data_IF_497303332383
#
_entry.id   IF_497303332383
#
_cell.length_a   1.000
_cell.length_b   1.000
_cell.length_c   1.000
_cell.angle_alpha   90.00
_cell.angle_beta   90.00
_cell.angle_gamma   90.00
#
_symmetry.space_group_name_H-M   'P 1'
#
loop_
_entity.id
_entity.type
_entity.pdbx_description
1 polymer ?
#
# COMPACT_ATOMS: atom_id res chain seq x y z
N UNK A 1 1.90 -19.15 5.03
CA UNK A 1 1.59 -17.87 5.90
C UNK A 1 2.30 -17.14 5.91
N UNK A 2 2.22 -16.13 5.05
CA UNK A 2 2.66 -14.55 5.10
C UNK A 2 3.18 -14.05 6.03
N UNK A 3 3.86 -13.11 5.93
CA UNK A 3 4.39 -12.41 7.08
C UNK A 3 4.96 -11.09 6.54
N UNK A 4 5.55 -10.22 7.88
CA UNK A 4 5.95 -8.95 7.59
C UNK A 4 6.84 -8.90 6.54
N UNK A 5 7.72 -9.90 6.02
CA UNK A 5 8.82 -10.18 4.99
C UNK A 5 8.25 -9.83 3.76
N UNK A 6 7.11 -10.32 3.61
CA UNK A 6 6.16 -10.44 2.03
C UNK A 6 5.83 -9.06 2.24
N UNK A 7 5.18 -8.51 2.78
CA UNK A 7 4.88 -7.11 2.74
C UNK A 7 6.03 -6.60 2.44
N UNK A 8 6.91 -6.66 3.29
CA UNK A 8 8.66 -5.71 2.96
C UNK A 8 9.23 -6.05 1.74
N UNK A 9 8.68 -7.14 0.69
CA UNK A 9 8.91 -7.43 -0.41
C UNK A 9 8.49 -6.54 -1.38
N UNK A 10 6.82 -6.57 -0.94
CA UNK A 10 6.05 -5.73 -1.93
C UNK A 10 6.75 -3.67 -2.27
N UNK A 11 6.82 -3.43 -0.91
CA UNK A 11 7.25 -2.24 -0.50
C UNK A 11 8.80 -2.26 -1.39
N UNK A 12 9.63 -3.04 -1.28
CA UNK A 12 11.10 -3.23 -2.02
C UNK A 12 10.52 -2.88 -3.54
N UNK A 13 9.65 -3.78 -4.04
CA UNK A 13 9.41 -4.08 -5.70
C UNK A 13 8.86 -2.26 -5.71
N UNK A 14 7.72 -1.50 -5.16
CA UNK A 14 7.35 -0.69 -4.89
C UNK A 14 8.69 0.78 -4.92
N UNK A 15 9.30 0.26 -4.09
CA UNK A 15 10.71 1.20 -4.05
C UNK A 15 11.60 1.84 -5.74
N UNK A 16 11.61 0.40 -6.24
CA UNK A 16 12.21 0.49 -7.27
C UNK A 16 11.09 1.25 -8.41
N UNK A 17 9.91 1.66 -8.20
CA UNK A 17 9.41 2.09 -9.79
C UNK A 17 9.59 3.69 -9.32
N UNK A 18 9.33 3.92 -10.95
CA UNK A 18 9.73 5.81 -10.94
C UNK A 18 8.32 6.52 -10.27
N UNK A 19 8.59 7.68 -10.24
CA UNK A 19 7.84 8.29 -9.45
C UNK A 19 7.78 8.39 -7.76
N UNK A 20 7.99 7.92 -7.20
CA UNK A 20 7.87 7.40 -5.71
C UNK A 20 8.84 8.87 -5.02
N UNK A 21 7.85 9.61 -4.12
CA UNK A 21 8.80 10.61 -3.50
C UNK A 21 9.88 10.08 -2.53
N UNK A 22 10.97 10.82 -2.34
CA UNK A 22 11.78 9.97 -1.50
C UNK A 22 11.16 9.82 -0.24
N UNK A 23 11.47 8.49 0.35
CA UNK A 23 10.75 8.48 2.01
C UNK A 23 9.60 8.06 2.06
N UNK A 24 8.54 7.67 0.50
CA UNK A 24 7.42 7.39 0.63
C UNK A 24 7.25 5.88 0.95
N UNK A 25 7.98 5.02 0.40
CA UNK A 25 8.12 3.78 1.33
C UNK A 25 8.46 3.53 2.67
N UNK A 26 9.23 4.54 3.60
CA UNK A 26 9.26 4.32 4.99
C UNK A 26 8.38 4.92 5.58
N UNK A 27 7.36 5.87 4.83
CA UNK A 27 6.74 6.34 5.16
C UNK A 27 5.02 5.18 5.33
N UNK A 28 4.88 4.25 3.90
CA UNK A 28 4.25 3.35 4.08
C UNK A 28 4.12 1.84 4.96
N UNK A 29 5.60 1.95 5.31
CA UNK A 29 5.98 0.92 6.19
C UNK A 29 5.83 1.44 7.90
N UNK A 30 6.44 2.32 7.76
CA UNK A 30 5.45 2.92 9.47
C UNK A 30 4.40 2.55 9.53
N UNK A 31 3.45 3.10 8.42
CA UNK A 31 1.64 3.52 8.64
C UNK A 31 1.18 1.61 8.74
N UNK A 32 2.19 0.24 7.99
CA UNK A 32 1.73 -0.69 8.17
C UNK A 32 2.36 -1.49 9.37
N UNK A 33 3.82 -1.13 10.10
CA UNK A 33 4.13 -1.31 10.94
C UNK A 33 3.48 -0.85 12.78
N UNK A 34 2.36 0.17 12.45
CA UNK A 34 1.91 1.10 13.76
C UNK A 34 0.45 0.47 13.34
N UNK A 35 -0.06 -0.16 12.09
CA UNK A 35 -1.38 -0.53 12.86
C UNK A 35 -1.54 -2.28 12.13
N UNK A 36 -1.95 -2.77 13.21
CA UNK A 36 -2.06 -4.50 13.24
C UNK A 36 -3.09 -4.96 12.12
N UNK A 37 -3.87 -4.07 12.44
CA UNK A 37 -5.33 -4.14 11.31
C UNK A 37 -4.91 -4.07 9.74
N UNK A 38 -3.51 -3.30 9.10
CA UNK A 38 -3.38 -3.31 8.44
C UNK A 38 -2.24 -4.30 7.78
N UNK A 39 -1.54 -4.70 8.78
CA UNK A 39 -0.47 -6.15 8.82
C UNK A 39 -0.72 -7.24 8.75
N UNK A 40 -2.19 -7.57 9.45
CA UNK A 40 -3.05 -8.43 9.28
C UNK A 40 -3.82 -8.55 7.74
N UNK A 41 -4.75 -7.30 7.11
CA UNK A 41 -5.24 -7.38 6.00
C UNK A 41 -3.74 -7.56 5.24
N UNK A 42 -3.02 -7.26 4.74
CA UNK A 42 -1.91 -7.37 3.91
C UNK A 42 -1.48 -8.80 4.10
N UNK A 43 -1.16 -9.41 4.94
CA UNK A 43 -0.38 -10.67 5.02
C UNK A 43 -1.91 -11.98 4.63
N UNK A 44 -3.00 -11.70 5.20
CA UNK A 44 -3.70 -12.17 4.45
C UNK A 44 -4.59 -12.43 2.80
N UNK A 45 -3.97 -10.46 2.49
CA UNK A 45 -4.24 -10.74 0.94
C UNK A 45 -3.21 -11.39 0.22
N UNK A 46 -2.15 -11.28 0.74
CA UNK A 46 -0.68 -12.07 0.14
C UNK A 46 -1.15 -13.89 0.44
N UNK A 47 -1.33 -14.10 1.55
CA UNK A 47 -1.92 -15.45 1.51
C UNK A 47 -2.67 -15.97 1.05
N UNK A 48 -3.90 -15.18 0.45
CA UNK A 48 -4.35 -15.62 -0.70
C UNK A 48 -4.48 -15.64 -2.04
N UNK A 49 -3.09 -15.05 -2.28
CA UNK A 49 -2.89 -14.80 -3.61
C UNK A 49 -3.61 -13.61 -4.45
N UNK A 50 -4.37 -12.81 -3.46
CA UNK A 50 -4.91 -11.18 -3.92
C UNK A 50 -4.25 -10.14 -4.03
N UNK A 51 -2.90 -9.99 -3.02
CA UNK A 51 -2.09 -9.35 -3.27
C UNK A 51 -1.60 -9.95 -3.58
N UNK A 52 -0.95 -9.26 -4.44
CA UNK A 52 0.56 -9.74 -5.44
C UNK A 52 1.44 -8.56 -5.72
N UNK A 53 1.43 -7.18 -6.04
CA UNK A 53 2.22 -6.66 -6.41
C UNK A 53 1.28 -5.01 -5.80
N UNK A 54 2.73 -4.22 -5.49
CA UNK A 54 2.06 -2.82 -5.47
C UNK A 54 2.46 -1.69 -6.88
N UNK A 55 1.92 -0.45 -6.94
CA UNK A 55 2.26 -0.07 -7.77
C UNK A 55 2.07 1.49 -7.91
N UNK A 56 3.41 2.34 -8.71
CA UNK A 56 3.00 3.76 -8.20
C UNK A 56 1.60 4.15 -9.57
N UNK A 57 0.68 4.78 -9.33
CA UNK A 57 -0.40 5.64 -10.31
C UNK A 57 0.27 7.58 -9.83
N UNK A 58 0.44 7.88 -11.25
CA UNK A 58 -0.13 9.15 -11.07
C UNK A 58 -1.28 9.80 -11.63
N UNK A 59 -2.23 8.68 -12.40
CA UNK A 59 -4.20 9.18 -12.52
C UNK A 59 -4.34 9.55 -11.46
N UNK A 60 -4.67 11.03 -11.61
CA UNK A 60 -5.94 11.08 -10.48
C UNK A 60 -7.08 10.40 -10.32
N UNK A 61 -7.37 10.04 -8.61
CA UNK A 61 -8.62 8.41 -8.55
C UNK A 61 -8.34 7.26 -8.53
N UNK A 62 -6.99 7.11 -8.53
CA UNK A 62 -6.23 5.88 -8.45
C UNK A 62 -5.87 5.44 -7.58
N UNK A 63 -5.89 6.55 -6.43
CA UNK A 63 -4.81 5.94 -5.22
C UNK A 63 -6.04 5.32 -4.35
N UNK A 64 -5.53 4.29 -4.13
CA UNK A 64 -6.15 2.48 -3.74
C UNK A 64 -7.03 2.01 -4.32
N UNK A 65 -6.63 2.14 -6.12
CA UNK A 65 -7.26 1.41 -6.74
C UNK A 65 -6.63 -0.07 -6.92
N UNK A 66 -7.85 -1.16 -6.31
CA UNK A 66 -7.00 -2.53 -6.53
C UNK A 66 -7.86 -3.24 -8.07
N UNK A 67 -6.74 -3.54 -8.92
CA UNK A 67 -6.56 -4.36 -9.76
C UNK A 67 -6.80 -6.06 -9.53
N UNK A 68 -8.26 -6.29 -9.69
CA UNK A 68 -8.57 -7.94 -9.26
C UNK A 68 -7.45 -8.60 -10.32
N UNK A 69 -7.86 -9.11 -11.38
CA UNK A 69 -6.87 -9.71 -12.43
C UNK A 69 -5.74 -9.70 -12.17
N UNK A 70 -4.68 -8.61 -11.38
CA UNK A 70 -3.63 -8.96 -11.52
C UNK A 70 -2.92 -8.98 -9.90
N UNK A 71 -3.98 -8.59 -9.22
CA UNK A 71 -3.54 -8.75 -7.59
C UNK A 71 -2.90 -7.49 -7.55
N UNK A 72 -3.35 -6.22 -8.33
CA UNK A 72 -2.13 -5.15 -7.83
C UNK A 72 -2.94 -3.54 -7.31
N UNK A 73 -2.56 -3.32 -6.20
CA UNK A 73 -2.94 -2.44 -5.14
C UNK A 73 -2.18 -0.93 -6.18
N UNK A 74 -2.92 0.24 -6.58
CA UNK A 74 -2.09 1.55 -7.06
C UNK A 74 -1.85 2.33 -5.86
N UNK A 75 -0.89 2.90 -5.66
CA UNK A 75 -0.81 3.92 -4.42
C UNK A 75 -0.23 5.47 -5.70
N UNK A 76 -1.48 6.41 -4.86
CA UNK A 76 -1.02 7.50 -5.49
C UNK A 76 -0.59 8.58 -5.30
N UNK A 77 0.64 9.37 -5.85
CA UNK A 77 1.60 10.16 -5.51
C UNK A 77 1.05 11.41 -4.47
N UNK A 78 -0.08 11.27 -5.21
CA UNK A 78 -0.32 12.72 -3.87
C UNK A 78 -0.91 12.18 -2.78
N UNK A 79 -0.73 11.14 -2.13
CA UNK A 79 -1.03 10.76 -0.36
C UNK A 79 0.48 11.59 0.15
N UNK A 80 1.13 11.77 -0.95
CA UNK A 80 2.47 12.17 -0.20
C UNK A 80 2.57 13.45 -0.32
N UNK A 81 2.09 14.25 -0.81
CA UNK A 81 1.90 15.56 -1.05
C UNK A 81 1.41 16.61 0.45
N UNK A 82 0.09 16.11 1.23
CA UNK A 82 -0.01 16.63 2.62
C UNK A 82 1.44 16.60 3.33
N UNK A 83 2.02 17.74 4.07
CA UNK A 83 3.28 18.06 4.67
C UNK A 83 2.98 17.36 5.76
N UNK A 84 1.60 17.09 6.53
CA UNK A 84 1.33 16.77 7.92
C UNK A 84 1.77 14.99 7.87
N UNK A 85 2.50 14.33 8.63
CA UNK A 85 3.07 13.36 8.38
C UNK A 85 1.60 12.09 8.87
N UNK A 86 0.84 12.86 10.54
CA UNK A 86 -0.68 11.93 10.87
C UNK A 86 -1.36 11.60 9.55
N UNK A 87 -1.24 13.46 8.97
CA UNK A 87 -2.63 13.13 7.93
C UNK A 87 -2.34 11.91 5.94
N UNK A 88 -0.75 11.58 6.13
CA UNK A 88 -0.34 11.18 5.05
C UNK A 88 -0.45 9.12 5.53
N UNK A 89 0.10 9.27 7.34
CA UNK A 89 -0.37 7.76 7.59
C UNK A 89 -2.22 7.40 7.63
N UNK A 90 -2.58 8.07 7.58
CA UNK A 90 -4.04 7.93 8.27
C UNK A 90 -4.63 7.94 6.51
N UNK A 91 -4.51 8.31 5.83
CA UNK A 91 -4.53 8.32 4.11
C UNK A 91 -4.41 7.15 3.81
N UNK A 92 -2.86 6.68 4.27
CA UNK A 92 -2.08 5.54 3.52
C UNK A 92 -2.84 3.87 4.29
N UNK A 93 -3.41 4.43 5.25
CA UNK A 93 -4.09 3.08 6.39
C UNK A 93 -5.50 3.16 5.62
N UNK A 94 -6.01 4.54 5.08
CA UNK A 94 -7.25 3.90 4.23
C UNK A 94 -7.25 3.50 2.92
N UNK A 95 -6.34 3.69 2.19
CA UNK A 95 -5.70 3.11 0.93
C UNK A 95 -5.46 1.89 0.71
N UNK A 96 -5.34 1.56 1.69
CA UNK A 96 -4.34 0.07 2.01
C UNK A 96 -5.60 -0.72 2.82
N UNK A 97 -6.45 -0.14 3.71
CA UNK A 97 -7.54 -1.02 4.31
C UNK A 97 -8.92 -0.73 3.41
N UNK A 98 -9.40 0.50 2.62
CA UNK A 98 -10.36 0.40 2.15
C UNK A 98 -10.88 -0.28 0.53
N UNK A 99 -10.65 -1.89 1.10
CA UNK A 99 -10.74 -2.93 -0.37
C UNK A 99 -12.19 -3.21 -0.34
N UNK A 100 -13.09 -2.80 -1.81
CA UNK A 100 -14.27 -3.56 -1.34
C UNK A 100 -13.62 -5.05 -2.50
N UNK A 101 -14.09 -5.64 -1.51
CA UNK A 101 -13.74 -6.76 -2.29
C UNK A 101 -13.48 -8.24 -1.40
N UNK A 102 -13.06 -7.70 0.33
CA UNK A 102 -12.86 -8.84 0.80
C UNK A 102 -14.62 -8.76 1.85
N UNK A 103 -15.50 -9.83 1.47
CA UNK A 103 -16.54 -10.66 2.09
C UNK A 103 -16.63 -12.08 2.01
#
# INVERSE_FOLDING_TARGET
MADQRDIDRLLQDLEQQPGLPKGAVRDLREAIDTSPYLTSVMTQAIDLGTLRRMEVSNHPNEGGHYDDKTGTVSINTSIFAPSIRSDRLDMLAGTLGTRPGMR
#
